data_IF_198587265524
#
_entry.id   IF_198587265524
#
_cell.length_a   1.000
_cell.length_b   1.000
_cell.length_c   1.000
_cell.angle_alpha   90.00
_cell.angle_beta   90.00
_cell.angle_gamma   90.00
#
_symmetry.space_group_name_H-M   'P 1'
#
loop_
_entity.id
_entity.type
_entity.pdbx_description
1 polymer ?
#
# COMPACT_ATOMS: atom_id res chain seq x y z
N UNK A 1 -70.54 6.94 -51.39
CA UNK A 1 -69.61 7.58 -50.47
C UNK A 1 -68.85 6.89 -49.89
N UNK A 2 -67.71 6.06 -50.37
CA UNK A 2 -66.82 5.39 -49.52
C UNK A 2 -65.94 6.11 -48.91
N UNK A 3 -65.40 5.87 -47.76
CA UNK A 3 -64.03 6.60 -47.20
C UNK A 3 -63.17 5.48 -46.54
N UNK A 4 -62.36 5.26 -47.28
CA UNK A 4 -61.23 4.27 -47.26
C UNK A 4 -60.27 4.73 -46.10
N UNK A 5 -60.42 4.16 -45.07
CA UNK A 5 -59.67 4.50 -43.96
C UNK A 5 -57.78 3.90 -43.98
N UNK A 6 -57.38 4.81 -43.89
CA UNK A 6 -55.86 4.55 -44.34
C UNK A 6 -54.82 4.05 -43.22
N UNK A 7 -54.74 2.88 -42.77
CA UNK A 7 -54.04 2.22 -41.73
C UNK A 7 -52.57 2.51 -42.21
N UNK A 8 -51.84 3.24 -40.84
CA UNK A 8 -50.48 3.80 -40.91
C UNK A 8 -49.54 2.66 -40.11
N UNK A 9 -48.76 1.15 -40.51
CA UNK A 9 -48.50 1.19 -39.33
C UNK A 9 -46.32 1.88 -39.58
N UNK A 10 -46.39 2.46 -38.60
CA UNK A 10 -44.78 3.06 -38.55
C UNK A 10 -44.65 3.21 -37.25
N UNK A 11 -45.39 4.02 -36.17
CA UNK A 11 -45.07 4.43 -34.98
C UNK A 11 -44.07 3.38 -33.94
N UNK A 12 -44.85 2.35 -33.66
CA UNK A 12 -44.73 1.26 -32.95
C UNK A 12 -43.53 0.54 -32.91
N UNK A 13 -43.15 0.04 -34.02
CA UNK A 13 -41.50 -0.14 -34.20
C UNK A 13 -40.15 0.52 -33.95
N UNK A 14 -40.20 2.19 -34.17
CA UNK A 14 -39.40 2.99 -33.92
C UNK A 14 -39.18 3.03 -32.87
N UNK A 15 -40.23 3.40 -31.60
CA UNK A 15 -40.77 3.56 -30.41
C UNK A 15 -39.57 2.09 -29.62
N UNK A 16 -39.87 1.02 -30.53
CA UNK A 16 -39.30 -0.30 -29.76
C UNK A 16 -37.91 -0.84 -29.85
N UNK A 17 -37.34 0.23 -30.80
CA UNK A 17 -35.87 -0.10 -31.06
C UNK A 17 -35.12 0.94 -30.27
N UNK A 18 -36.21 2.18 -30.37
CA UNK A 18 -35.25 3.63 -29.42
C UNK A 18 -35.14 3.43 -28.04
N UNK A 19 -36.07 2.43 -27.10
CA UNK A 19 -36.44 2.13 -25.68
C UNK A 19 -35.30 0.78 -25.56
N UNK A 20 -35.03 -0.20 -26.37
CA UNK A 20 -34.25 -1.29 -26.91
C UNK A 20 -32.71 -0.25 -26.40
N UNK A 21 -32.51 0.54 -27.54
CA UNK A 21 -31.04 1.39 -27.64
C UNK A 21 -30.90 2.04 -26.00
N UNK A 22 -32.03 2.77 -25.52
CA UNK A 22 -31.83 3.24 -24.68
C UNK A 22 -31.58 2.32 -23.01
N UNK A 23 -32.22 1.27 -23.04
CA UNK A 23 -31.32 0.17 -22.35
C UNK A 23 -30.74 -0.43 -22.24
N UNK A 24 -30.02 -0.68 -23.62
CA UNK A 24 -28.50 -1.35 -23.58
C UNK A 24 -27.03 -0.52 -23.69
N UNK A 25 -27.51 1.22 -23.78
CA UNK A 25 -26.90 2.37 -23.28
C UNK A 25 -26.63 2.00 -21.67
N UNK A 26 -27.68 1.87 -21.25
CA UNK A 26 -27.54 2.03 -19.29
C UNK A 26 -27.11 1.33 -18.66
N UNK A 27 -27.23 -0.04 -19.47
CA UNK A 27 -26.82 -1.53 -19.51
C UNK A 27 -25.01 -0.91 -19.26
N UNK A 28 -24.76 -0.70 -20.55
CA UNK A 28 -22.98 -0.30 -20.50
C UNK A 28 -22.65 0.49 -19.74
N UNK A 29 -23.38 1.96 -19.33
CA UNK A 29 -23.29 2.89 -18.70
C UNK A 29 -23.04 2.32 -16.97
N UNK A 30 -23.93 1.19 -16.36
CA UNK A 30 -24.46 0.35 -15.32
C UNK A 30 -22.80 -0.47 -15.64
N UNK A 31 -22.35 -1.47 -16.54
CA UNK A 31 -21.37 -2.17 -16.46
C UNK A 31 -19.80 -1.12 -16.61
N UNK A 32 -19.89 -0.22 -17.19
CA UNK A 32 -18.89 0.78 -16.66
C UNK A 32 -18.79 1.58 -15.41
N UNK A 33 -19.59 1.49 -14.91
CA UNK A 33 -19.82 1.97 -13.27
C UNK A 33 -19.15 0.62 -12.35
N UNK A 34 -19.96 -0.13 -12.76
CA UNK A 34 -19.28 -1.19 -12.01
C UNK A 34 -17.79 -2.04 -12.19
N UNK A 35 -18.00 -1.55 -13.13
CA UNK A 35 -15.82 -1.83 -13.70
C UNK A 35 -14.76 -0.95 -13.08
N UNK A 36 -15.21 0.22 -13.35
CA UNK A 36 -14.43 1.69 -12.34
C UNK A 36 -14.87 1.08 -10.68
N UNK A 37 -15.93 0.78 -10.43
CA UNK A 37 -16.23 -0.02 -8.60
C UNK A 37 -14.77 -0.51 -8.10
N UNK A 38 -14.03 -1.34 -8.86
CA UNK A 38 -13.22 -2.48 -8.83
C UNK A 38 -11.97 -1.85 -8.53
N UNK A 39 -11.09 -0.54 -9.54
CA UNK A 39 -9.63 0.00 -10.13
C UNK A 39 -9.93 1.04 -8.70
N UNK A 40 -9.14 0.97 -7.63
CA UNK A 40 -8.83 1.81 -6.61
C UNK A 40 -8.40 3.22 -7.24
N UNK A 41 -7.68 2.87 -7.89
CA UNK A 41 -6.76 4.23 -8.83
C UNK A 41 -7.29 5.55 -8.09
N UNK A 42 -8.06 5.08 -9.90
CA UNK A 42 -8.90 6.51 -9.79
C UNK A 42 -9.38 7.40 -8.66
N UNK A 43 -9.92 6.63 -6.89
CA UNK A 43 -9.80 7.52 -6.05
C UNK A 43 -8.92 7.54 -5.15
N UNK A 44 -7.92 7.34 -5.62
CA UNK A 44 -6.29 7.61 -4.55
C UNK A 44 -5.78 8.71 -5.52
N UNK A 45 -5.59 8.55 -6.63
CA UNK A 45 -4.55 9.27 -7.73
C UNK A 45 -5.15 10.15 -9.00
N UNK A 46 -6.28 10.19 -8.73
CA UNK A 46 -7.54 11.06 -9.29
C UNK A 46 -6.64 11.05 -10.75
N UNK A 47 -6.48 12.56 -11.25
CA UNK A 47 -5.69 12.66 -13.34
C UNK A 47 -4.51 12.19 -13.20
N UNK A 48 -3.81 11.28 -12.46
CA UNK A 48 -3.01 10.40 -12.77
C UNK A 48 -3.37 8.53 -12.98
N UNK A 49 -4.39 8.87 -12.81
CA UNK A 49 -5.07 7.46 -13.13
C UNK A 49 -4.29 6.55 -14.32
N UNK A 50 -4.79 7.06 -15.68
CA UNK A 50 -4.24 7.00 -16.34
C UNK A 50 -2.91 6.90 -16.98
N UNK A 51 -2.08 7.25 -16.67
CA UNK A 51 -0.61 7.34 -16.19
C UNK A 51 -0.28 5.86 -15.42
N UNK A 52 -0.86 5.46 -14.65
CA UNK A 52 -0.52 4.78 -13.57
C UNK A 52 -0.83 3.38 -14.69
N UNK A 53 -2.13 2.94 -14.90
CA UNK A 53 -2.55 2.12 -16.16
C UNK A 53 -1.64 1.95 -17.23
N UNK A 54 -0.94 2.98 -17.52
CA UNK A 54 -0.26 2.75 -18.85
C UNK A 54 1.20 2.02 -18.28
N UNK A 55 1.80 2.47 -17.31
CA UNK A 55 2.89 2.04 -16.69
C UNK A 55 3.28 1.33 -15.31
N UNK A 56 2.26 0.43 -15.09
CA UNK A 56 1.55 -0.15 -14.19
C UNK A 56 0.57 -1.36 -14.66
N UNK A 57 0.98 -2.78 -14.38
CA UNK A 57 -0.25 -3.69 -14.31
C UNK A 57 -0.69 -4.12 -13.18
N UNK A 58 -1.73 -4.71 -12.76
CA UNK A 58 -2.55 -5.49 -11.98
C UNK A 58 -1.91 -6.95 -11.80
N UNK A 59 -1.18 -6.95 -10.79
CA UNK A 59 -0.70 -8.65 -10.69
C UNK A 59 -1.48 -9.32 -9.99
N UNK A 60 -2.03 -8.80 -8.97
CA UNK A 60 -2.90 -9.58 -7.50
C UNK A 60 -3.86 -8.91 -6.95
N UNK A 61 -4.68 -9.46 -6.81
CA UNK A 61 -6.07 -9.14 -6.32
C UNK A 61 -6.57 -10.10 -5.26
N UNK A 62 -7.43 -9.46 -4.12
CA UNK A 62 -8.10 -9.84 -3.32
C UNK A 62 -9.53 -8.80 -2.59
N UNK A 63 -10.28 -9.03 -2.17
CA UNK A 63 -11.01 -8.26 -1.24
C UNK A 63 -10.66 -6.75 -0.72
N UNK A 64 -10.56 -5.64 -1.54
CA UNK A 64 -10.05 -4.72 -0.62
C UNK A 64 -8.38 -4.67 -0.72
N UNK A 65 -7.47 -5.45 -1.60
CA UNK A 65 -6.72 -5.20 -1.58
C UNK A 65 -5.81 -5.28 -3.14
N UNK A 66 -4.65 -4.95 -3.57
CA UNK A 66 -4.71 -4.65 -5.08
C UNK A 66 -2.83 -4.49 -4.86
N UNK A 67 -2.43 -5.48 -5.83
CA UNK A 67 -0.78 -5.21 -5.90
C UNK A 67 -0.33 -5.17 -7.39
N UNK A 68 0.05 -4.30 -7.72
CA UNK A 68 0.66 -3.24 -9.05
C UNK A 68 2.12 -3.49 -8.66
N UNK A 69 2.54 -3.83 -9.99
CA UNK A 69 3.66 -4.13 -10.65
C UNK A 69 3.83 -3.04 -11.95
N UNK A 70 4.99 -2.28 -12.32
CA UNK A 70 5.52 -1.86 -13.11
C UNK A 70 5.87 -2.78 -14.44
N UNK A 71 6.54 -2.35 -15.74
CA UNK A 71 6.32 -3.43 -17.06
C UNK A 71 7.66 -4.08 -16.61
N UNK A 72 8.79 -3.61 -15.72
CA UNK A 72 10.09 -4.50 -15.19
C UNK A 72 9.97 -5.39 -14.12
N UNK A 73 8.62 -5.23 -13.36
CA UNK A 73 8.28 -5.89 -11.93
C UNK A 73 9.81 -5.61 -10.74
N UNK A 74 10.20 -4.28 -11.15
CA UNK A 74 11.19 -4.19 -10.17
C UNK A 74 10.57 -2.94 -8.75
N UNK A 75 9.26 -2.47 -9.22
CA UNK A 75 8.30 -1.81 -8.24
C UNK A 75 7.40 -2.40 -8.15
N UNK A 76 6.90 -2.41 -6.77
CA UNK A 76 5.90 -2.61 -6.74
C UNK A 76 4.89 -2.32 -5.73
N UNK A 77 3.81 -1.64 -6.66
CA UNK A 77 2.59 -0.70 -4.87
C UNK A 77 1.44 -1.58 -4.76
N UNK A 78 1.29 -1.71 -3.34
CA UNK A 78 0.22 -2.60 -2.69
C UNK A 78 -1.43 -1.54 -2.46
N UNK A 79 -1.96 -1.34 -2.67
CA UNK A 79 -3.24 -0.87 -2.48
C UNK A 79 -4.09 -1.76 -1.22
N UNK A 80 -4.10 -1.05 0.03
CA UNK A 80 -5.11 -1.49 0.67
C UNK A 80 -6.10 -0.55 1.31
N UNK A 81 -7.21 -1.24 1.00
CA UNK A 81 -8.52 -0.77 1.29
C UNK A 81 -8.73 -0.89 3.29
N UNK A 82 -8.42 -0.17 3.88
CA UNK A 82 -8.63 -0.62 5.92
C UNK A 82 -10.08 -0.70 5.56
N UNK A 83 -11.21 -0.54 4.82
CA UNK A 83 -12.18 -0.91 5.54
C UNK A 83 -12.60 -2.19 4.82
N UNK A 84 -11.65 -2.92 4.49
CA UNK A 84 -12.10 -4.19 3.88
C UNK A 84 -10.91 -5.49 4.38
N UNK A 85 -9.73 -5.05 4.99
CA UNK A 85 -8.61 -5.22 5.04
C UNK A 85 -7.41 -4.73 5.92
N UNK A 86 -7.28 -5.48 7.04
CA UNK A 86 -6.43 -4.99 8.10
C UNK A 86 -4.76 -5.16 7.83
N UNK A 87 -4.15 -4.18 8.70
CA UNK A 87 -2.87 -4.02 9.00
C UNK A 87 -2.42 -4.64 10.12
N UNK A 88 -1.56 -5.74 10.30
CA UNK A 88 -1.11 -6.36 11.63
C UNK A 88 0.59 -6.08 11.34
N UNK A 89 1.11 -6.09 12.78
CA UNK A 89 2.78 -5.46 12.98
C UNK A 89 3.16 -7.71 13.30
N UNK A 90 3.78 -7.96 12.57
CA UNK A 90 4.30 -9.33 12.63
C UNK A 90 6.28 -9.12 13.20
N UNK A 91 6.14 -9.42 14.34
CA UNK A 91 7.76 -9.92 14.80
C UNK A 91 8.10 -11.31 15.84
N UNK A 92 9.02 -11.01 15.92
CA UNK A 92 9.57 -12.15 17.27
C UNK A 92 10.46 -11.17 18.41
N UNK A 93 9.30 -11.42 19.42
CA UNK A 93 10.00 -10.45 20.61
C UNK A 93 10.83 -12.08 21.03
N UNK A 94 12.37 -12.07 21.81
CA UNK A 94 12.90 -12.84 22.59
C UNK A 94 12.72 -13.10 23.88
N UNK A 95 12.34 -11.62 24.09
CA UNK A 95 12.13 -11.62 25.85
C UNK A 95 10.97 -10.56 25.79
N UNK A 96 9.73 -10.97 26.27
CA UNK A 96 8.76 -10.08 26.64
C UNK A 96 8.72 -9.13 27.21
N UNK A 97 8.45 -7.62 26.20
CA UNK A 97 8.44 -6.41 27.17
C UNK A 97 9.96 -5.66 26.90
N UNK A 98 10.49 -6.37 26.00
CA UNK A 98 11.70 -5.99 25.75
C UNK A 98 12.30 -5.32 24.36
N UNK A 99 13.22 -4.40 24.44
CA UNK A 99 13.18 -3.94 22.59
C UNK A 99 14.91 -5.37 22.50
N UNK A 100 14.41 -6.27 22.30
CA UNK A 100 14.97 -7.68 21.37
C UNK A 100 14.50 -8.88 20.89
N UNK A 101 14.58 -8.43 19.59
CA UNK A 101 13.85 -9.49 18.33
C UNK A 101 14.56 -10.19 17.50
N UNK A 102 14.18 -11.16 17.69
CA UNK A 102 14.86 -12.29 16.37
C UNK A 102 14.90 -11.99 15.11
N UNK A 103 16.20 -11.98 14.21
CA UNK A 103 15.56 -11.42 12.41
C UNK A 103 14.86 -12.45 12.40
N UNK A 104 14.70 -13.00 11.38
CA UNK A 104 13.78 -14.04 10.17
C UNK A 104 13.78 -13.72 8.84
N UNK A 105 13.57 -14.58 8.33
CA UNK A 105 13.02 -14.68 6.25
C UNK A 105 12.23 -14.04 6.49
N UNK A 106 11.74 -13.32 5.40
CA UNK A 106 10.31 -12.60 5.63
C UNK A 106 9.11 -13.87 5.66
N UNK A 107 9.38 -14.87 4.81
CA UNK A 107 8.21 -15.60 4.95
C UNK A 107 7.77 -16.49 5.89
N UNK A 108 9.09 -16.14 7.15
CA UNK A 108 8.32 -17.01 8.29
C UNK A 108 7.39 -15.86 8.83
N UNK A 109 7.17 -14.70 8.56
CA UNK A 109 5.87 -14.34 9.09
C UNK A 109 4.87 -14.74 8.07
N UNK A 110 4.59 -15.52 7.20
CA UNK A 110 3.54 -15.59 6.59
C UNK A 110 2.44 -16.16 7.02
N UNK A 111 1.73 -16.18 7.99
CA UNK A 111 0.98 -16.81 9.20
C UNK A 111 -0.77 -16.73 8.68
N UNK A 112 -1.94 -17.43 8.13
CA UNK A 112 -2.81 -17.52 8.65
C UNK A 112 -2.94 -16.78 7.18
N UNK A 113 -4.47 -16.09 7.49
CA UNK A 113 -5.52 -15.65 6.01
C UNK A 113 -4.61 -14.15 5.80
N UNK A 114 -3.26 -14.29 4.93
CA UNK A 114 -2.56 -13.22 4.70
C UNK A 114 -2.67 -12.76 3.03
N UNK A 115 -2.90 -11.74 2.94
CA UNK A 115 -2.10 -11.30 1.23
C UNK A 115 -0.56 -10.79 0.84
N UNK A 116 -0.40 -10.63 1.73
CA UNK A 116 0.99 -10.08 1.56
C UNK A 116 1.68 -9.67 3.31
N UNK A 117 3.34 -9.75 3.12
CA UNK A 117 4.41 -9.56 4.17
C UNK A 117 5.38 -8.75 3.21
N UNK A 118 5.06 -7.61 4.00
CA UNK A 118 6.05 -6.33 3.58
C UNK A 118 7.22 -5.72 4.59
N UNK A 119 8.22 -5.66 4.63
CA UNK A 119 9.22 -4.90 5.73
C UNK A 119 8.65 -3.74 6.36
N UNK A 120 9.22 -3.72 8.14
CA UNK A 120 8.89 -2.53 8.56
C UNK A 120 9.94 -1.60 9.16
N UNK A 121 10.30 -1.33 10.31
CA UNK A 121 10.91 -0.76 10.92
C UNK A 121 12.43 -1.03 10.74
N UNK A 122 13.28 0.02 10.74
CA UNK A 122 14.83 0.00 10.89
C UNK A 122 15.01 -0.53 12.44
N UNK A 123 16.35 -1.45 12.26
CA UNK A 123 16.66 -2.24 13.69
C UNK A 123 18.52 -2.07 13.24
N UNK A 124 19.05 -2.54 14.75
CA UNK A 124 20.65 -2.27 14.29
C UNK A 124 20.91 -4.02 13.89
N UNK A 125 21.91 -4.03 13.03
CA UNK A 125 22.28 -4.57 11.61
C UNK A 125 23.24 -5.58 12.26
N UNK A 126 24.07 -4.79 13.24
CA UNK A 126 25.29 -5.28 14.51
C UNK A 126 24.85 -6.86 15.22
N UNK A 127 23.38 -6.91 15.61
CA UNK A 127 23.23 -7.73 16.50
C UNK A 127 22.39 -8.72 16.02
N UNK A 128 22.52 -10.13 16.38
CA UNK A 128 21.13 -11.02 16.64
C UNK A 128 21.01 -12.06 17.90
N UNK A 129 20.00 -11.47 18.60
CA UNK A 129 18.87 -10.51 18.62
C UNK A 129 19.26 -9.27 18.77
N UNK A 130 18.30 -8.47 17.65
CA UNK A 130 18.55 -6.90 17.15
C UNK A 130 17.51 -6.42 18.58
N UNK A 131 17.78 -5.11 18.14
CA UNK A 131 16.84 -3.75 18.72
C UNK A 131 16.31 -3.29 17.26
N UNK A 132 14.78 -2.77 17.58
CA UNK A 132 14.29 -2.06 16.83
C UNK A 132 14.54 -0.51 16.92
N UNK A 133 14.21 0.53 15.83
CA UNK A 133 14.86 1.94 16.29
C UNK A 133 13.18 3.05 16.20
N UNK A 134 12.09 2.16 16.35
CA UNK A 134 10.89 3.07 16.30
C UNK A 134 9.70 2.19 17.04
N UNK A 135 8.66 2.56 17.49
CA UNK A 135 7.30 2.26 18.66
C UNK A 135 6.58 1.78 17.14
N UNK A 136 6.01 0.51 16.60
CA UNK A 136 4.89 0.28 16.27
C UNK A 136 3.57 -0.10 17.32
N UNK A 137 2.21 -0.21 16.93
CA UNK A 137 1.39 -1.07 17.84
C UNK A 137 0.61 -1.22 16.81
N UNK A 138 -0.21 -2.43 18.06
CA UNK A 138 0.16 -2.69 19.25
C UNK A 138 1.27 -3.50 19.73
N UNK A 139 1.92 -3.20 20.98
CA UNK A 139 2.90 -3.82 21.35
C UNK A 139 4.40 -4.16 20.98
N UNK A 140 4.76 -2.86 20.58
CA UNK A 140 6.20 -2.43 20.00
C UNK A 140 6.85 -1.80 21.19
N UNK A 141 8.10 -2.57 21.69
CA UNK A 141 9.29 -2.02 22.50
C UNK A 141 9.99 -1.33 21.80
N UNK A 142 10.72 -0.47 22.04
CA UNK A 142 11.80 0.21 20.91
C UNK A 142 12.97 0.74 21.34
N UNK A 143 13.90 1.44 20.94
CA UNK A 143 15.11 2.43 21.45
C UNK A 143 14.58 3.38 20.15
N UNK A 144 14.89 4.32 21.41
CA UNK A 144 14.86 5.78 20.55
C UNK A 144 16.06 6.24 19.79
N UNK A 145 15.87 6.27 18.45
CA UNK A 145 16.52 7.02 17.61
C UNK A 145 16.64 8.42 17.94
N UNK A 146 17.11 9.18 19.23
CA UNK A 146 16.47 10.26 19.16
C UNK A 146 17.09 11.61 18.33
N UNK A 147 17.88 10.79 16.92
CA UNK A 147 18.41 11.68 16.13
C UNK A 147 18.47 11.86 14.67
N UNK A 148 16.93 10.85 14.48
CA UNK A 148 16.46 11.27 13.41
C UNK A 148 15.13 11.53 13.21
N UNK A 149 14.77 12.06 12.14
CA UNK A 149 12.95 12.72 12.17
C UNK A 149 12.54 11.47 11.88
N UNK A 150 11.31 11.16 12.40
CA UNK A 150 10.45 9.74 12.12
C UNK A 150 8.87 10.85 12.15
N UNK A 151 8.00 9.73 10.88
CA UNK A 151 6.51 9.95 11.17
C UNK A 151 6.51 8.69 11.32
N UNK A 152 4.14 8.76 12.13
CA UNK A 152 3.93 7.87 12.27
C UNK A 152 2.97 7.59 11.07
N UNK A 153 2.42 6.18 10.55
CA UNK A 153 1.36 5.77 10.17
C UNK A 153 0.25 5.49 11.72
N UNK A 154 -0.73 6.33 11.15
CA UNK A 154 -1.56 5.69 12.76
C UNK A 154 -3.09 5.65 11.44
N UNK A 155 -3.43 4.42 12.03
CA UNK A 155 -5.08 3.91 11.86
C UNK A 155 -5.66 3.99 12.69
N UNK A 156 -6.85 4.29 12.32
CA UNK A 156 -7.90 4.61 13.61
C UNK A 156 -9.22 3.88 13.65
N UNK A 157 -9.70 3.48 14.97
CA UNK A 157 -10.78 2.89 15.01
C UNK A 157 -11.73 2.76 13.62
N UNK A 158 -12.04 3.86 13.53
CA UNK A 158 -12.79 4.23 12.12
C UNK A 158 -12.48 3.67 10.54
N UNK A 159 -11.03 3.15 10.66
CA UNK A 159 -10.28 2.71 9.50
C UNK A 159 -9.88 3.80 8.41
N UNK A 160 -9.47 5.01 9.31
CA UNK A 160 -8.92 6.04 8.99
C UNK A 160 -7.62 6.15 9.17
N UNK A 161 -6.22 6.44 8.00
CA UNK A 161 -5.32 6.67 7.92
C UNK A 161 -4.82 8.46 7.90
N UNK A 162 -3.90 7.98 8.80
CA UNK A 162 -2.93 9.39 8.86
C UNK A 162 -1.37 9.07 9.20
N UNK A 163 -0.68 10.33 8.43
CA UNK A 163 0.65 10.28 8.42
C UNK A 163 0.91 11.59 9.03
N UNK A 164 1.76 11.63 10.57
CA UNK A 164 1.59 12.42 11.76
C UNK A 164 3.47 12.57 11.84
N UNK A 165 3.97 13.92 11.59
CA UNK A 165 4.88 14.01 12.09
C UNK A 165 5.35 14.46 13.42
N UNK A 166 5.82 13.35 13.85
CA UNK A 166 6.19 13.06 15.51
C UNK A 166 7.94 13.67 15.82
N UNK A 167 8.22 14.37 14.67
CA UNK A 167 9.59 14.73 15.16
C UNK A 167 10.59 14.04 15.59
N UNK A 168 11.34 14.12 16.57
CA UNK A 168 12.30 13.39 17.51
C UNK A 168 11.85 12.56 18.40
N UNK A 169 10.87 12.72 18.44
CA UNK A 169 10.32 12.31 19.69
C UNK A 169 9.57 10.90 19.66
N UNK A 170 8.83 10.22 20.82
CA UNK A 170 8.11 9.06 20.71
C UNK A 170 7.11 9.08 21.32
N UNK A 171 5.88 9.73 20.47
CA UNK A 171 4.71 9.00 21.23
C UNK A 171 3.71 7.67 20.90
N UNK A 172 3.12 7.38 21.64
CA UNK A 172 2.88 6.31 22.17
C UNK A 172 1.46 6.22 21.76
N UNK A 173 1.50 5.55 20.55
CA UNK A 173 -0.28 5.05 19.93
C UNK A 173 -0.85 5.09 20.24
N UNK A 174 -0.82 3.39 21.15
CA UNK A 174 -1.53 2.35 21.69
C UNK A 174 -3.06 2.59 21.89
N UNK A 175 -3.28 4.12 22.73
CA UNK A 175 -4.80 4.42 23.21
C UNK A 175 -5.50 5.34 21.66
N UNK A 176 -4.16 5.77 20.62
CA UNK A 176 -5.39 6.32 19.88
C UNK A 176 -5.51 6.22 18.08
N UNK A 177 -4.72 5.01 18.40
CA UNK A 177 -4.32 4.04 16.57
C UNK A 177 -4.81 2.36 17.33
N UNK A 178 -5.75 1.53 16.24
CA UNK A 178 -5.36 0.42 16.16
C UNK A 178 -4.50 -0.42 16.00
N UNK A 179 -3.84 0.55 15.09
CA UNK A 179 -2.65 -0.07 14.44
C UNK A 179 -1.65 1.40 14.11
N UNK A 180 -0.16 1.14 14.50
CA UNK A 180 0.90 2.33 13.60
C UNK A 180 2.05 1.75 13.57
N UNK A 181 2.48 2.36 12.84
CA UNK A 181 3.81 1.86 12.67
C UNK A 181 4.99 3.36 12.16
N UNK A 182 5.71 3.47 13.30
CA UNK A 182 6.65 4.75 12.93
C UNK A 182 8.38 3.88 12.63
N UNK A 183 8.25 4.98 11.83
CA UNK A 183 9.13 5.04 10.50
C UNK A 183 9.51 6.27 10.23
N UNK A 184 11.10 6.44 9.64
CA UNK A 184 11.83 7.48 9.40
C UNK A 184 10.69 8.78 8.11
N UNK A 185 10.86 9.86 8.68
CA UNK A 185 11.16 10.73 7.59
C UNK A 185 11.92 10.42 6.23
N UNK A 186 10.76 10.72 4.65
CA UNK A 186 11.51 10.87 3.63
C UNK A 186 12.95 11.44 3.82
N UNK A 187 13.04 12.45 4.53
CA UNK A 187 13.91 13.67 4.12
C UNK A 187 15.43 13.30 4.73
N UNK A 188 14.97 12.28 5.51
CA UNK A 188 16.50 11.47 6.41
C UNK A 188 17.28 11.07 5.36
N UNK A 189 18.56 11.62 5.51
CA UNK A 189 19.23 10.71 3.98
C UNK A 189 20.04 9.42 4.65
N UNK A 190 19.64 8.36 3.94
CA UNK A 190 19.99 7.12 3.97
C UNK A 190 20.28 6.47 2.54
N UNK A 191 21.63 7.43 1.94
CA UNK A 191 21.93 7.01 0.62
C UNK A 191 21.24 7.58 -0.38
N UNK A 192 20.89 9.16 -0.13
CA UNK A 192 19.13 9.29 -1.37
C UNK A 192 19.51 9.19 -2.62
N UNK A 193 20.79 9.63 -2.93
CA UNK A 193 21.52 9.40 -4.36
C UNK A 193 21.56 8.07 -4.89
N UNK A 194 21.47 7.10 -3.84
CA UNK A 194 22.15 5.53 -4.21
C UNK A 194 20.73 4.72 -4.49
N UNK A 195 21.04 4.15 -5.45
CA UNK A 195 19.73 3.05 -5.96
C UNK A 195 20.02 2.02 -5.19
N UNK A 196 19.36 1.33 -4.41
CA UNK A 196 19.26 0.47 -3.54
C UNK A 196 17.76 0.10 -3.36
N UNK A 197 17.01 -1.07 -2.46
CA UNK A 197 16.08 -1.48 -2.04
C UNK A 197 15.51 -0.55 -1.30
N UNK A 198 14.18 -0.07 -1.60
CA UNK A 198 13.34 0.67 -0.35
C UNK A 198 11.79 0.65 -0.23
N UNK A 199 11.48 0.60 0.61
CA UNK A 199 9.94 0.68 1.30
C UNK A 199 9.50 1.61 2.12
N UNK A 200 8.65 1.95 1.22
CA UNK A 200 7.76 3.54 1.42
C UNK A 200 6.53 2.73 1.61
N UNK A 201 5.76 3.46 2.83
CA UNK A 201 4.14 3.45 3.27
C UNK A 201 4.01 4.93 3.28
N UNK A 202 2.31 5.05 2.18
CA UNK A 202 2.20 6.64 3.09
C UNK A 202 0.36 6.47 2.54
N UNK A 203 -0.15 7.40 2.90
CA UNK A 203 -1.91 7.78 2.29
C UNK A 203 -1.91 8.39 1.63
N UNK A 204 -2.78 7.90 0.56
CA UNK A 204 -3.42 9.59 -0.39
C UNK A 204 -4.00 10.42 0.09
N UNK A 205 -3.46 11.26 -0.51
CA UNK A 205 -4.47 12.85 -0.15
C UNK A 205 -6.12 12.85 -0.74
N UNK A 206 -6.62 12.37 -1.75
CA UNK A 206 -7.91 12.27 -1.60
C UNK A 206 -9.13 11.29 -0.94
N UNK A 207 -8.01 10.10 -0.47
CA UNK A 207 -8.79 9.21 0.46
C UNK A 207 -8.14 8.41 1.60
N UNK A 208 -8.20 8.47 2.53
CA UNK A 208 -7.66 8.24 4.07
C UNK A 208 -7.85 6.75 4.26
N UNK A 209 -9.01 6.27 3.78
CA UNK A 209 -8.86 5.00 3.93
C UNK A 209 -8.08 3.64 3.02
N UNK A 210 -7.27 4.29 2.02
CA UNK A 210 -6.53 3.35 1.92
C UNK A 210 -4.88 3.70 2.35
N UNK A 211 -4.70 2.87 2.50
CA UNK A 211 -2.84 2.58 2.79
C UNK A 211 -1.93 2.13 1.86
N UNK A 212 -0.86 2.72 0.82
CA UNK A 212 -0.37 2.39 0.00
C UNK A 212 0.87 2.01 0.07
N UNK A 213 1.65 0.71 -0.41
CA UNK A 213 2.90 0.43 0.18
C UNK A 213 3.81 0.29 -1.30
N UNK A 214 5.31 0.77 -1.14
CA UNK A 214 5.89 1.01 -2.07
C UNK A 214 7.48 0.34 -1.98
N UNK A 215 7.52 -0.81 -2.50
CA UNK A 215 8.46 -1.56 -2.69
C UNK A 215 9.25 -1.62 -3.72
N UNK A 216 10.46 -1.54 -4.31
CA UNK A 216 11.24 -1.51 -4.83
C UNK A 216 12.86 -2.17 -4.70
N UNK A 217 12.84 -2.80 -6.04
CA UNK A 217 14.60 -3.77 -6.31
C UNK A 217 15.87 -2.54 -5.71
N UNK A 218 15.62 -1.21 -6.98
CA UNK A 218 16.91 -1.04 -6.38
C UNK A 218 16.09 0.81 -7.06
N UNK A 219 16.02 1.76 -6.41
CA UNK A 219 15.84 3.30 -6.63
C UNK A 219 16.11 3.93 -5.06
N UNK A 220 16.70 5.27 -6.28
CA UNK A 220 17.11 6.38 -4.82
C UNK A 220 15.43 6.89 -4.72
N UNK A 221 16.23 7.60 -3.13
CA UNK A 221 14.52 8.74 -2.40
C UNK A 221 13.88 9.38 -3.47
N UNK A 222 14.64 10.21 -4.38
CA UNK A 222 14.15 10.85 -5.18
C UNK A 222 12.51 10.21 -6.08
N UNK A 223 13.23 9.07 -6.71
CA UNK A 223 12.35 8.10 -7.31
C UNK A 223 11.36 7.57 -6.60
N UNK A 224 11.85 7.32 -5.80
CA UNK A 224 10.53 6.77 -4.37
C UNK A 224 9.62 7.79 -4.19
N UNK A 225 9.96 9.08 -3.97
CA UNK A 225 8.80 10.20 -4.02
C UNK A 225 8.40 10.45 -5.27
N UNK A 226 8.94 10.52 -6.14
CA UNK A 226 7.94 10.92 -7.42
C UNK A 226 7.25 9.83 -7.76
N UNK A 227 7.72 7.87 -7.85
CA UNK A 227 6.50 6.96 -7.57
C UNK A 227 5.77 7.63 -6.85
N UNK A 228 5.45 7.81 -5.46
CA UNK A 228 4.36 7.78 -4.36
C UNK A 228 3.73 9.07 -4.91
N UNK A 229 4.38 9.88 -5.53
CA UNK A 229 3.46 11.50 -6.11
C UNK A 229 2.47 10.98 -7.13
N UNK A 230 2.80 9.90 -8.16
CA UNK A 230 2.41 9.62 -9.01
C UNK A 230 0.76 9.05 -8.75
N UNK A 231 1.20 8.12 -7.77
CA UNK A 231 0.16 7.07 -7.25
C UNK A 231 -0.60 8.47 -6.13
N UNK A 232 -0.49 9.43 -6.07
CA UNK A 232 -1.53 10.71 -4.98
C UNK A 232 -1.19 10.71 -3.69
N UNK A 233 0.49 10.11 -3.49
CA UNK A 233 0.80 10.21 -2.03
C UNK A 233 1.45 11.16 -2.04
N UNK A 234 1.59 12.50 -1.57
CA UNK A 234 2.37 13.60 -1.46
C UNK A 234 3.38 13.08 -0.23
N UNK A 235 4.76 13.55 -0.48
CA UNK A 235 6.17 13.41 0.25
C UNK A 235 5.54 13.73 2.08
N UNK A 236 4.87 14.57 2.58
CA UNK A 236 4.40 14.86 3.76
C UNK A 236 3.22 13.72 4.26
N UNK A 237 3.21 13.09 3.30
CA UNK A 237 2.11 11.65 3.84
C UNK A 237 2.82 10.23 3.62
N UNK A 238 4.21 10.54 3.19
CA UNK A 238 4.77 9.33 3.51
C UNK A 238 5.81 8.94 4.43
N UNK A 239 6.24 7.95 5.09
CA UNK A 239 6.75 7.19 5.85
C UNK A 239 8.36 6.18 5.27
N UNK A 240 9.07 6.51 5.42
CA UNK A 240 10.18 5.56 4.94
C UNK A 240 10.73 4.05 5.95
N UNK A 241 10.06 3.08 5.80
CA UNK A 241 10.74 1.59 6.28
C UNK A 241 12.17 1.53 6.03
N UNK A 242 12.31 0.23 6.44
CA UNK A 242 14.20 -0.27 6.25
C UNK A 242 14.22 -0.49 4.63
N UNK A 243 15.49 -0.54 4.19
CA UNK A 243 15.72 -0.59 2.88
C UNK A 243 16.83 -1.21 1.93
N UNK A 244 17.69 -1.46 1.32
CA UNK A 244 18.41 -2.35 0.44
C UNK A 244 18.07 -3.67 0.77
N UNK A 245 19.19 -4.66 1.18
CA UNK A 245 18.43 -6.14 1.39
C UNK A 245 17.50 -6.27 2.16
N UNK A 246 17.19 -5.51 3.09
CA UNK A 246 15.92 -5.35 3.88
C UNK A 246 14.67 -5.10 3.50
N UNK A 247 14.70 -4.63 2.10
CA UNK A 247 13.29 -3.92 1.23
C UNK A 247 12.96 -5.36 0.71
N UNK A 248 11.40 -5.98 1.20
CA UNK A 248 11.39 -6.97 1.09
C UNK A 248 9.81 -7.25 0.61
N UNK A 249 9.05 -7.78 -0.34
CA UNK A 249 7.91 -8.19 -0.44
C UNK A 249 7.27 -9.54 -0.80
N UNK A 250 6.47 -10.05 0.12
CA UNK A 250 6.22 -11.54 0.56
C UNK A 250 4.52 -11.65 0.01
N UNK A 251 4.26 -11.56 -0.96
CA UNK A 251 2.89 -12.26 -1.36
C UNK A 251 2.69 -13.97 -2.00
N UNK A 252 1.53 -14.91 -2.00
CA UNK A 252 1.29 -15.38 -2.19
C UNK A 252 2.33 -16.81 -3.26
N UNK A 253 1.88 -15.41 -4.37
CA UNK A 253 2.21 -15.67 -5.98
C UNK A 253 3.69 -14.62 -6.41
N UNK A 254 3.62 -13.55 -5.50
CA UNK A 254 4.33 -12.51 -5.99
C UNK A 254 5.60 -11.92 -4.84
N UNK A 255 7.03 -11.99 -4.96
CA UNK A 255 7.97 -11.25 -4.56
C UNK A 255 8.63 -10.52 -5.20
N UNK A 256 9.07 -10.15 -4.44
CA UNK A 256 9.96 -8.71 -4.66
C UNK A 256 11.12 -8.31 -3.78
N UNK A 257 12.50 -8.62 -4.07
CA UNK A 257 13.58 -8.56 -3.04
C UNK A 257 14.28 -7.19 -3.84
N UNK A 258 14.59 -6.77 -2.47
CA UNK A 258 15.81 -5.18 -2.72
C UNK A 258 17.07 -5.76 -2.51
N UNK A 259 17.53 -5.13 -3.41
CA UNK A 259 19.68 -4.88 -3.19
C UNK A 259 19.71 -4.36 -2.54
N UNK A 260 20.86 -4.62 -1.84
CA UNK A 260 21.96 -3.25 -1.28
C UNK A 260 23.21 -2.90 -2.59
N UNK A 261 23.74 -2.19 -1.88
CA UNK A 261 24.90 -0.94 -2.48
C UNK A 261 26.11 -2.13 -3.25
N UNK A 262 26.25 -3.53 -2.54
CA UNK A 262 26.92 -4.84 -2.76
C UNK A 262 26.16 -5.76 -3.77
N UNK A 263 25.25 -5.52 -4.14
CA UNK A 263 24.55 -6.67 -4.71
C UNK A 263 24.04 -7.84 -4.02
N UNK A 264 23.67 -7.34 -2.17
CA UNK A 264 23.53 -8.89 -1.74
C UNK A 264 21.51 -8.12 -1.48
N UNK A 265 20.91 -9.31 -1.18
CA UNK A 265 19.51 -9.54 -1.10
C UNK A 265 19.00 -10.51 0.17
N UNK A 266 17.75 -10.65 0.70
CA UNK A 266 17.27 -11.35 1.22
C UNK A 266 17.83 -11.61 2.92
N UNK A 267 17.99 -10.41 3.07
CA UNK A 267 17.85 -9.81 4.54
C UNK A 267 16.74 -10.58 5.34
N UNK A 268 17.04 -11.17 7.00
CA UNK A 268 16.78 -11.16 7.89
C UNK A 268 16.13 -9.96 8.50
N UNK A 269 15.23 -9.81 8.98
CA UNK A 269 14.46 -8.59 9.42
C UNK A 269 13.65 -9.13 10.60
N UNK A 270 13.57 -8.08 11.75
CA UNK A 270 13.14 -8.53 13.28
C UNK A 270 11.69 -7.84 12.58
N UNK A 271 11.21 -7.40 11.93
CA UNK A 271 9.65 -6.83 12.13
C UNK A 271 9.03 -6.80 10.56
N UNK A 272 7.88 -7.18 10.47
CA UNK A 272 6.86 -6.92 8.73
C UNK A 272 5.51 -6.33 9.10
N UNK A 273 5.11 -5.93 8.60
CA UNK A 273 3.80 -5.62 8.31
C UNK A 273 3.18 -6.69 7.69
N UNK A 274 2.00 -6.86 7.91
CA UNK A 274 1.17 -8.30 7.18
C UNK A 274 0.08 -7.64 7.06
N UNK A 275 -0.41 -7.93 5.57
CA UNK A 275 -1.67 -7.10 5.28
C UNK A 275 -2.58 -8.69 5.19
N UNK A 276 -3.52 -8.45 5.98
CA UNK A 276 -4.66 -9.64 6.26
C UNK A 276 -5.63 -9.08 5.71
N UNK A 277 -6.66 -9.97 5.31
CA UNK A 277 -7.99 -10.45 4.27
C UNK A 277 -9.04 -10.41 5.28
N UNK A 278 -9.99 -9.31 5.12
CA UNK A 278 -11.14 -9.54 5.99
C UNK A 278 -11.49 -11.11 5.79
N UNK A 279 -12.40 -11.58 7.40
CA UNK A 279 -12.86 -13.17 7.09
C UNK A 279 -14.39 -12.76 5.87
#
# INVERSE_FOLDING_TARGET
>A
MAIQSINFPGKEGKMLKLKQLALSFVLLLLSLAAIAQENPIGAISGVNAAIIASQYDLIDKANGVYLYANKSRTVFVQITDLRKATLENAYEQKTRNTNSFNRKQINSFAKGNYFSVINGVHFDHSKNPTTISFPFTPDGVYWGSRNENNRALCVKSNNVATVELTGTGTPNYSYACKFSAMLLNPDVDKGKKVSKGRTYIGVPSRNNHFVLFFVTKNRTQGEMEAIANLWGVPKQRLIMGDGSASSQYYGRYNRLYGIDDKGNQYRNIPHAIVTKLGR
#
